data_IF_735578271989
#
_entry.id   IF_735578271989
#
_cell.length_a   1.000
_cell.length_b   1.000
_cell.length_c   1.000
_cell.angle_alpha   90.00
_cell.angle_beta   90.00
_cell.angle_gamma   90.00
#
_symmetry.space_group_name_H-M   'P 1'
#
loop_
_entity.id
_entity.type
_entity.pdbx_description
1 polymer ?
#
# COMPACT_ATOMS: atom_id res chain seq x y z
N UNK A 1 -23.24 -25.53 16.58
CA UNK A 1 -23.20 -25.72 15.44
C UNK A 1 -22.53 -24.79 14.30
N UNK A 2 -21.87 -25.42 13.68
CA UNK A 2 -20.91 -24.88 13.49
C UNK A 2 -20.87 -25.17 11.38
N UNK A 3 -20.94 -23.30 10.87
CA UNK A 3 -21.36 -24.46 9.11
C UNK A 3 -19.53 -24.64 8.54
N UNK A 4 -19.70 -25.29 7.69
CA UNK A 4 -18.63 -25.31 6.94
C UNK A 4 -18.10 -24.70 6.18
N UNK A 5 -16.65 -24.64 6.08
CA UNK A 5 -15.72 -24.49 5.50
C UNK A 5 -15.65 -25.55 4.34
N UNK A 6 -15.64 -25.37 3.03
CA UNK A 6 -15.11 -26.85 2.26
C UNK A 6 -13.97 -26.59 2.21
N UNK A 7 -13.01 -27.11 2.48
CA UNK A 7 -11.30 -27.54 2.69
C UNK A 7 -11.81 -28.18 1.43
N UNK A 8 -11.53 -28.14 -0.14
CA UNK A 8 -10.99 -29.05 -1.10
C UNK A 8 -9.43 -29.94 -0.83
N UNK A 9 -9.71 -30.95 -0.75
CA UNK A 9 -8.86 -31.55 -0.52
C UNK A 9 -8.31 -32.29 -2.12
N UNK A 10 -7.43 -32.02 -2.33
CA UNK A 10 -6.68 -32.56 -3.83
C UNK A 10 -5.91 -33.35 -3.42
N UNK A 11 -5.72 -34.50 -3.45
CA UNK A 11 -5.00 -35.62 -3.08
C UNK A 11 -4.01 -35.52 -4.03
N UNK A 12 -2.91 -36.74 -3.03
CA UNK A 12 -1.58 -36.94 -3.25
C UNK A 12 -1.46 -37.76 -4.64
N UNK A 13 -0.98 -37.31 -5.45
CA UNK A 13 -0.55 -38.01 -7.17
C UNK A 13 -0.78 -37.39 -8.30
N UNK A 14 -0.11 -36.31 -8.32
CA UNK A 14 0.62 -36.18 -10.00
C UNK A 14 2.09 -35.56 -9.90
N UNK A 15 2.75 -36.98 -10.67
CA UNK A 15 4.27 -36.58 -11.22
C UNK A 15 3.95 -36.39 -12.67
N UNK A 16 4.18 -35.61 -12.73
CA UNK A 16 4.09 -35.42 -14.77
C UNK A 16 6.03 -35.53 -14.83
N UNK A 17 6.62 -36.63 -15.34
CA UNK A 17 7.41 -36.20 -16.07
C UNK A 17 6.94 -36.96 -17.87
N UNK A 18 6.56 -35.64 -18.06
CA UNK A 18 6.76 -35.38 -19.50
C UNK A 18 6.76 -33.93 -19.89
N UNK A 19 7.18 -33.46 -21.54
CA UNK A 19 6.75 -31.86 -21.96
C UNK A 19 5.38 -31.93 -22.55
N UNK A 20 4.47 -31.22 -21.84
CA UNK A 20 2.95 -30.96 -21.91
C UNK A 20 3.31 -29.92 -23.12
N UNK A 21 3.19 -30.95 -24.68
CA UNK A 21 2.44 -30.18 -25.90
C UNK A 21 1.16 -29.74 -25.51
N UNK A 22 0.57 -28.20 -26.10
CA UNK A 22 -0.79 -27.95 -25.80
C UNK A 22 -1.65 -28.93 -26.51
N UNK A 23 -2.63 -29.44 -26.00
CA UNK A 23 -3.79 -29.85 -26.58
C UNK A 23 -4.61 -29.72 -27.82
N UNK A 24 -4.35 -29.05 -28.67
CA UNK A 24 -5.12 -28.82 -29.62
C UNK A 24 -6.58 -29.31 -30.10
N UNK A 25 -7.34 -28.91 -29.57
CA UNK A 25 -8.39 -29.13 -29.92
C UNK A 25 -8.96 -28.47 -31.57
N UNK A 26 -9.10 -29.17 -32.39
CA UNK A 26 -9.86 -28.96 -33.50
C UNK A 26 -11.34 -28.98 -33.68
N UNK A 27 -12.04 -28.45 -33.79
CA UNK A 27 -13.20 -28.58 -33.88
C UNK A 27 -13.71 -28.99 -35.67
N UNK A 28 -14.45 -29.69 -35.81
CA UNK A 28 -14.42 -31.00 -36.94
C UNK A 28 -14.32 -29.94 -38.70
N UNK A 29 -12.79 -29.94 -38.65
CA UNK A 29 -12.77 -29.32 -39.93
C UNK A 29 -11.79 -29.45 -40.56
N UNK A 30 -10.14 -29.54 -39.86
CA UNK A 30 -9.37 -29.54 -40.10
C UNK A 30 -8.27 -30.44 -40.70
N UNK A 31 -8.44 -30.70 -41.85
CA UNK A 31 -7.77 -31.92 -42.43
C UNK A 31 -6.56 -32.15 -41.80
N UNK A 32 -5.49 -33.32 -41.82
CA UNK A 32 -4.11 -33.26 -41.42
C UNK A 32 -3.15 -33.28 -42.64
N UNK A 33 -3.75 -33.09 -43.58
CA UNK A 33 -2.82 -32.62 -45.07
C UNK A 33 -1.90 -30.86 -45.47
N UNK A 34 -2.91 -30.26 -44.19
CA UNK A 34 -2.00 -28.88 -44.38
C UNK A 34 -1.19 -28.49 -43.49
N UNK A 35 -0.40 -29.42 -42.50
CA UNK A 35 0.84 -29.38 -41.98
C UNK A 35 1.71 -28.96 -42.59
N UNK A 36 1.86 -29.88 -44.02
CA UNK A 36 3.08 -29.64 -44.89
C UNK A 36 3.59 -28.27 -45.47
N UNK A 37 1.94 -27.58 -45.68
CA UNK A 37 2.30 -25.87 -46.34
C UNK A 37 2.40 -25.04 -45.36
N UNK A 38 2.35 -24.91 -43.83
CA UNK A 38 2.97 -24.38 -42.72
C UNK A 38 4.61 -24.27 -42.72
N UNK A 39 5.08 -24.75 -43.62
CA UNK A 39 6.85 -24.65 -43.51
C UNK A 39 6.81 -23.57 -44.08
N UNK A 40 6.36 -22.43 -44.25
CA UNK A 40 7.25 -21.14 -45.18
C UNK A 40 6.25 -20.35 -45.39
N UNK A 41 6.22 -19.41 -43.69
CA UNK A 41 6.42 -17.97 -43.32
C UNK A 41 7.28 -17.61 -42.38
N UNK A 42 8.11 -18.58 -41.52
CA UNK A 42 8.25 -18.88 -40.33
C UNK A 42 9.46 -17.21 -39.88
N UNK A 43 8.93 -16.14 -39.09
CA UNK A 43 10.36 -15.98 -38.64
C UNK A 43 11.16 -17.15 -38.05
N UNK A 44 12.22 -17.20 -37.88
CA UNK A 44 13.47 -18.15 -37.74
C UNK A 44 12.83 -17.95 -36.23
N UNK A 45 12.62 -19.38 -35.55
CA UNK A 45 12.64 -19.37 -33.71
C UNK A 45 10.98 -19.29 -33.29
N UNK A 46 9.86 -19.17 -34.09
CA UNK A 46 8.82 -19.20 -32.91
C UNK A 46 8.41 -20.46 -32.60
N UNK A 47 8.14 -20.05 -31.12
CA UNK A 47 7.77 -21.62 -30.25
C UNK A 47 6.61 -21.37 -29.88
N UNK A 48 5.55 -20.43 -30.27
CA UNK A 48 3.78 -21.01 -30.52
C UNK A 48 2.86 -20.21 -31.11
N UNK A 49 1.77 -20.58 -31.34
CA UNK A 49 1.15 -20.21 -32.06
C UNK A 49 -0.31 -20.06 -31.98
N UNK A 50 -1.08 -19.02 -32.42
CA UNK A 50 -2.80 -19.21 -31.98
C UNK A 50 -3.24 -18.95 -33.33
N UNK A 51 -4.38 -19.13 -33.25
CA UNK A 51 -5.35 -19.37 -34.36
C UNK A 51 -6.92 -18.59 -33.89
N UNK A 52 -7.38 -17.89 -34.54
CA UNK A 52 -8.79 -17.31 -35.05
C UNK A 52 -8.88 -17.56 -35.92
N UNK A 53 -10.52 -18.88 -35.62
CA UNK A 53 -11.13 -19.37 -36.69
C UNK A 53 -12.30 -18.91 -37.11
N UNK A 54 -12.67 -17.55 -36.71
CA UNK A 54 -13.78 -16.91 -36.87
C UNK A 54 -14.60 -16.69 -38.81
N UNK A 55 -15.63 -17.16 -38.59
CA UNK A 55 -16.00 -16.82 -40.24
C UNK A 55 -15.77 -16.30 -40.93
N UNK A 56 -15.16 -14.89 -40.30
CA UNK A 56 -14.66 -13.87 -41.31
C UNK A 56 -13.14 -13.97 -42.35
N UNK A 57 -12.53 -15.14 -41.43
CA UNK A 57 -10.79 -15.40 -42.26
C UNK A 57 -10.55 -15.89 -40.86
N UNK A 58 -9.80 -17.11 -41.63
CA UNK A 58 -8.97 -17.45 -40.43
C UNK A 58 -7.65 -16.56 -40.29
N UNK A 59 -7.36 -15.94 -38.77
CA UNK A 59 -5.83 -15.33 -39.10
C UNK A 59 -4.78 -16.29 -37.98
N UNK A 60 -4.13 -16.23 -38.18
CA UNK A 60 -2.78 -16.68 -37.42
C UNK A 60 -1.84 -15.54 -36.99
N UNK A 61 -1.87 -15.47 -35.16
CA UNK A 61 -0.28 -15.04 -34.84
C UNK A 61 0.27 -15.88 -34.24
N UNK A 62 1.73 -15.69 -34.39
CA UNK A 62 3.16 -16.44 -33.81
C UNK A 62 3.87 -16.03 -33.10
N UNK A 63 4.78 -16.21 -32.14
CA UNK A 63 5.22 -15.58 -30.88
C UNK A 63 6.77 -16.26 -31.06
N UNK A 64 7.69 -15.57 -31.25
CA UNK A 64 9.19 -15.62 -32.21
C UNK A 64 9.91 -15.13 -31.05
N UNK A 65 10.54 -15.75 -29.68
CA UNK A 65 11.11 -15.63 -28.96
C UNK A 65 12.65 -14.58 -29.09
N UNK A 66 13.53 -15.12 -29.87
CA UNK A 66 14.30 -15.04 -30.63
C UNK A 66 14.48 -13.89 -31.22
N UNK A 67 13.28 -13.60 -32.16
CA UNK A 67 13.30 -12.09 -33.05
C UNK A 67 12.41 -11.14 -31.74
N UNK A 68 12.13 -11.44 -30.84
CA UNK A 68 11.35 -10.56 -30.17
C UNK A 68 10.06 -9.85 -30.67
N UNK A 69 9.43 -11.10 -30.73
CA UNK A 69 8.15 -10.25 -31.94
C UNK A 69 7.00 -11.18 -32.44
N UNK A 70 5.96 -10.56 -32.23
CA UNK A 70 4.76 -11.29 -32.96
C UNK A 70 4.13 -10.80 -34.49
N UNK A 71 3.94 -11.92 -35.09
CA UNK A 71 3.37 -11.58 -36.39
C UNK A 71 2.41 -12.56 -36.65
N UNK A 72 1.38 -11.64 -37.59
CA UNK A 72 -0.14 -11.69 -37.80
C UNK A 72 -0.28 -12.39 -38.80
N UNK A 73 -1.27 -13.10 -39.41
CA UNK A 73 -0.94 -13.34 -41.34
C UNK A 73 -2.41 -14.12 -40.67
N UNK A 74 -2.96 -13.29 -41.96
CA UNK A 74 -4.46 -14.02 -42.68
C UNK A 74 -4.03 -15.18 -43.57
N UNK A 75 -4.89 -15.93 -43.53
CA UNK A 75 -5.06 -17.05 -44.67
C UNK A 75 -6.45 -16.93 -45.52
N UNK A 76 -6.28 -16.53 -46.96
CA UNK A 76 -7.00 -16.55 -47.83
C UNK A 76 -7.86 -18.30 -47.82
N UNK A 77 -9.00 -18.20 -47.60
CA UNK A 77 -9.94 -19.41 -47.84
C UNK A 77 -10.08 -20.23 -48.98
N UNK A 78 -9.46 -19.65 -49.85
CA UNK A 78 -10.06 -19.96 -51.50
C UNK A 78 -9.32 -20.83 -51.97
N UNK A 79 -7.36 -20.21 -51.70
CA UNK A 79 -6.42 -20.69 -52.07
C UNK A 79 -5.51 -21.45 -51.12
N UNK A 80 -5.73 -21.01 -49.54
CA UNK A 80 -5.50 -21.16 -48.40
C UNK A 80 -3.62 -20.44 -48.38
N UNK A 81 -3.18 -19.64 -49.62
CA UNK A 81 -2.19 -18.93 -48.87
C UNK A 81 -2.46 -17.61 -47.70
N UNK A 82 -1.20 -17.53 -47.47
CA UNK A 82 -1.36 -16.81 -46.06
C UNK A 82 -0.32 -15.42 -46.16
N UNK A 83 -0.72 -14.31 -45.75
CA UNK A 83 -0.36 -13.18 -45.72
C UNK A 83 0.41 -12.86 -44.59
N UNK A 84 1.03 -12.23 -44.70
CA UNK A 84 1.76 -11.32 -43.28
C UNK A 84 0.39 -10.02 -43.22
N UNK A 85 -0.11 -9.90 -42.27
CA UNK A 85 -1.14 -8.61 -42.06
C UNK A 85 0.22 -7.48 -40.93
N UNK A 86 0.52 -7.76 -40.21
CA UNK A 86 0.94 -6.80 -38.80
C UNK A 86 2.77 -8.10 -38.49
N UNK A 87 3.35 -7.03 -38.04
CA UNK A 87 4.45 -7.65 -37.14
C UNK A 87 4.89 -6.64 -36.35
N UNK A 88 4.92 -6.89 -34.79
CA UNK A 88 5.08 -5.76 -34.00
C UNK A 88 6.49 -6.73 -33.32
N UNK A 89 6.84 -5.76 -32.94
CA UNK A 89 8.64 -6.15 -32.32
C UNK A 89 8.65 -5.26 -30.87
N UNK A 90 9.42 -6.06 -29.52
CA UNK A 90 10.13 -5.33 -29.05
C UNK A 90 11.03 -4.02 -29.22
N UNK A 91 10.38 -2.53 -28.68
CA UNK A 91 11.25 -1.78 -28.89
C UNK A 91 10.34 -0.75 -30.11
N UNK A 92 9.47 -1.52 -30.52
CA UNK A 92 8.38 -0.71 -31.65
C UNK A 92 7.87 0.12 -30.96
N UNK A 93 7.30 1.60 -31.08
CA UNK A 93 6.33 2.42 -30.89
C UNK A 93 4.68 1.65 -30.28
N UNK A 94 4.84 1.93 -29.08
CA UNK A 94 3.49 1.21 -28.24
C UNK A 94 3.53 -0.14 -28.23
N UNK A 95 4.66 -0.76 -28.03
CA UNK A 95 4.52 -2.20 -28.01
C UNK A 95 5.57 -2.57 -26.69
N UNK A 96 4.95 -3.47 -25.72
CA UNK A 96 5.55 -3.96 -24.29
C UNK A 96 5.17 -5.14 -24.34
N UNK A 97 6.24 -5.58 -23.41
CA UNK A 97 6.29 -7.25 -23.12
C UNK A 97 6.53 -7.96 -24.12
N UNK A 98 7.20 -8.01 -25.24
CA UNK A 98 7.84 -8.72 -25.81
C UNK A 98 9.12 -9.26 -26.12
N UNK A 99 9.96 -8.84 -25.06
CA UNK A 99 11.08 -9.69 -25.11
C UNK A 99 11.30 -11.02 -25.06
N UNK A 100 11.69 -11.58 -25.85
CA UNK A 100 12.01 -13.28 -25.18
C UNK A 100 10.18 -13.80 -25.49
N UNK A 101 9.04 -13.20 -26.17
CA UNK A 101 8.33 -13.74 -26.04
C UNK A 101 7.62 -15.19 -26.59
N UNK A 102 6.96 -15.77 -25.87
CA UNK A 102 7.13 -17.52 -25.86
C UNK A 102 5.98 -18.10 -26.19
N UNK A 103 4.68 -17.51 -25.19
CA UNK A 103 3.84 -17.47 -25.49
C UNK A 103 2.72 -17.24 -25.74
N UNK A 104 1.40 -17.15 -26.85
CA UNK A 104 0.06 -16.18 -27.09
C UNK A 104 -0.74 -17.68 -27.15
N UNK A 105 -1.78 -16.52 -26.27
CA UNK A 105 -3.22 -16.98 -26.19
C UNK A 105 -4.20 -16.58 -27.17
N UNK A 106 -5.43 -16.88 -27.75
CA UNK A 106 -6.80 -15.91 -27.55
C UNK A 106 -7.62 -16.05 -26.81
N UNK A 107 -8.12 -15.06 -26.61
CA UNK A 107 -9.51 -14.75 -26.02
C UNK A 107 -10.69 -15.93 -26.53
N UNK A 108 -11.59 -16.25 -25.90
CA UNK A 108 -12.55 -16.62 -26.78
C UNK A 108 -13.47 -16.56 -28.12
N UNK A 109 -13.69 -15.39 -28.19
CA UNK A 109 -14.33 -14.05 -28.40
C UNK A 109 -13.35 -13.87 -29.83
N UNK A 110 -12.01 -14.09 -29.47
CA UNK A 110 -10.78 -13.53 -30.06
C UNK A 110 -10.51 -12.17 -30.25
N UNK A 111 -11.48 -11.42 -29.30
CA UNK A 111 -11.55 -9.87 -28.93
C UNK A 111 -10.15 -9.41 -28.29
N UNK A 112 -9.21 -10.59 -27.67
CA UNK A 112 -8.10 -10.54 -26.74
C UNK A 112 -6.61 -11.31 -27.11
N UNK A 113 -5.45 -10.84 -27.19
CA UNK A 113 -4.33 -11.65 -27.48
C UNK A 113 -3.83 -11.63 -25.86
N UNK A 114 -3.31 -12.88 -25.46
CA UNK A 114 -2.32 -12.38 -24.29
C UNK A 114 -1.38 -13.01 -24.59
N UNK A 115 -0.19 -11.96 -23.92
CA UNK A 115 1.42 -13.02 -24.80
C UNK A 115 2.21 -12.79 -23.44
N UNK A 116 3.21 -13.74 -23.17
CA UNK A 116 4.36 -13.99 -22.25
C UNK A 116 5.43 -13.75 -22.46
N UNK A 117 6.47 -13.27 -21.68
CA UNK A 117 7.92 -12.36 -21.77
C UNK A 117 8.33 -12.76 -20.43
N UNK A 118 9.08 -14.23 -21.00
CA UNK A 118 10.38 -15.15 -19.95
C UNK A 118 11.26 -14.25 -19.52
N UNK A 119 11.75 -13.45 -20.07
CA UNK A 119 12.98 -12.77 -19.91
C UNK A 119 12.55 -11.60 -19.07
N UNK A 120 11.00 -11.25 -19.13
CA UNK A 120 10.58 -9.76 -18.90
C UNK A 120 9.81 -10.39 -17.53
N UNK A 121 9.42 -11.25 -17.05
CA UNK A 121 8.39 -11.78 -16.52
C UNK A 121 7.12 -11.00 -16.73
N UNK A 122 7.03 -10.68 -18.11
CA UNK A 122 5.36 -9.45 -18.74
C UNK A 122 4.41 -10.25 -18.81
N UNK A 123 3.47 -10.14 -18.47
CA UNK A 123 2.14 -10.51 -19.39
C UNK A 123 1.38 -9.34 -20.26
N UNK A 124 1.74 -9.53 -21.19
CA UNK A 124 0.93 -7.94 -22.23
C UNK A 124 -0.04 -8.96 -22.69
N UNK A 125 -1.29 -7.69 -22.44
CA UNK A 125 -2.68 -8.32 -23.24
C UNK A 125 -2.65 -7.34 -24.22
N UNK A 126 -3.26 -7.37 -25.52
CA UNK A 126 -3.52 -7.05 -26.78
C UNK A 126 -4.92 -6.97 -27.12
N UNK A 127 -5.35 -5.89 -27.57
CA UNK A 127 -6.86 -5.72 -28.31
C UNK A 127 -6.54 -6.34 -29.88
N UNK A 128 -7.58 -7.25 -30.36
CA UNK A 128 -7.49 -7.87 -31.87
C UNK A 128 -8.58 -6.78 -32.23
N UNK A 129 -7.85 -6.10 -33.50
CA UNK A 129 -9.04 -5.02 -34.40
C UNK A 129 -10.10 -6.33 -35.00
N UNK A 130 -10.91 -6.16 -34.82
CA UNK A 130 -12.31 -7.12 -35.79
C UNK A 130 -12.48 -6.90 -36.92
N UNK A 131 -11.84 -6.21 -37.44
CA UNK A 131 -12.05 -5.73 -39.07
C UNK A 131 -10.46 -6.38 -39.33
N UNK A 132 -9.30 -6.03 -38.98
CA UNK A 132 -8.24 -5.79 -39.53
C UNK A 132 -7.51 -7.28 -39.04
N UNK A 133 -7.72 -7.90 -37.27
CA UNK A 133 -6.79 -9.12 -36.74
C UNK A 133 -6.06 -8.06 -36.47
N UNK A 134 -5.63 -6.79 -36.42
CA UNK A 134 -4.09 -6.18 -35.90
C UNK A 134 -4.59 -6.00 -34.41
N UNK A 135 -3.06 -6.36 -33.86
CA UNK A 135 -3.12 -6.35 -32.35
C UNK A 135 -2.30 -4.87 -32.04
N UNK A 136 -3.31 -4.18 -30.93
CA UNK A 136 -3.06 -2.85 -30.28
C UNK A 136 -2.70 -3.31 -28.98
N UNK A 137 -1.99 -2.80 -28.20
CA UNK A 137 -1.32 -2.86 -26.43
C UNK A 137 -2.55 -2.65 -26.14
N UNK A 138 -3.11 -3.53 -25.14
CA UNK A 138 -4.04 -2.53 -24.27
C UNK A 138 -3.60 -2.64 -22.80
N UNK A 139 -2.66 -3.79 -21.96
CA UNK A 139 -1.59 -3.38 -21.28
C UNK A 139 -0.77 -4.53 -21.30
N UNK A 140 0.64 -4.12 -19.88
CA UNK A 140 1.23 -4.69 -19.71
C UNK A 140 1.84 -5.10 -18.38
N UNK A 141 2.11 -6.12 -17.64
CA UNK A 141 2.38 -6.13 -16.17
C UNK A 141 3.57 -7.05 -16.03
N UNK A 142 4.15 -6.18 -15.53
CA UNK A 142 5.49 -6.82 -15.52
C UNK A 142 5.57 -7.11 -13.47
N UNK A 143 6.02 -8.45 -13.25
CA UNK A 143 6.31 -8.75 -12.12
C UNK A 143 8.00 -9.35 -11.19
N UNK A 144 8.18 -8.47 -10.36
CA UNK A 144 9.38 -8.75 -10.01
C UNK A 144 9.43 -9.25 -8.28
N UNK A 145 9.79 -10.58 -8.06
CA UNK A 145 10.03 -11.16 -6.94
C UNK A 145 11.73 -10.64 -6.01
N UNK A 146 10.98 -10.97 -4.77
CA UNK A 146 12.26 -11.04 -4.01
C UNK A 146 13.61 -11.89 -4.02
N UNK A 147 14.68 -11.62 -4.32
CA UNK A 147 15.11 -12.74 -3.94
C UNK A 147 16.54 -13.06 -5.11
N UNK A 148 17.60 -14.40 -4.57
CA UNK A 148 18.56 -14.39 -5.97
C UNK A 148 17.83 -15.76 -6.74
N UNK A 149 16.70 -16.02 -6.32
CA UNK A 149 15.39 -16.77 -7.68
C UNK A 149 14.68 -16.58 -8.28
N UNK A 150 15.09 -15.38 -8.97
CA UNK A 150 15.07 -14.46 -10.14
C UNK A 150 14.85 -15.24 -11.40
N UNK A 151 13.77 -16.83 -11.37
CA UNK A 151 13.59 -17.31 -12.96
C UNK A 151 11.61 -17.31 -12.39
N UNK A 152 10.83 -16.67 -12.99
CA UNK A 152 9.52 -17.16 -12.99
C UNK A 152 9.71 -17.32 -14.39
N UNK A 153 10.02 -18.29 -14.66
CA UNK A 153 9.69 -18.77 -15.96
C UNK A 153 8.31 -19.16 -16.59
N UNK A 154 7.42 -18.47 -16.93
CA UNK A 154 5.96 -18.69 -17.14
C UNK A 154 5.86 -19.62 -17.80
N UNK A 155 5.50 -20.82 -17.49
CA UNK A 155 5.21 -22.46 -17.75
C UNK A 155 4.11 -22.29 -18.95
N UNK A 156 3.16 -21.93 -18.61
CA UNK A 156 1.84 -21.87 -19.49
C UNK A 156 0.70 -20.87 -18.81
N UNK A 157 -0.21 -20.61 -19.75
CA UNK A 157 -1.22 -19.88 -19.92
C UNK A 157 -2.54 -20.35 -20.32
N UNK A 158 -4.01 -19.54 -19.77
CA UNK A 158 -5.32 -20.29 -20.15
C UNK A 158 -5.82 -19.18 -20.16
N UNK A 159 -6.86 -18.73 -20.79
CA UNK A 159 -7.42 -17.61 -21.00
C UNK A 159 -9.14 -18.54 -21.58
N UNK A 160 -10.12 -17.93 -20.16
CA UNK A 160 -11.32 -17.84 -20.55
C UNK A 160 -12.23 -16.84 -20.21
N UNK A 161 -13.30 -16.69 -20.54
CA UNK A 161 -14.62 -15.36 -21.17
C UNK A 161 -14.38 -14.09 -20.59
N UNK A 162 -13.45 -14.05 -19.16
CA UNK A 162 -13.41 -13.37 -18.27
C UNK A 162 -12.27 -13.27 -17.05
N UNK A 163 -11.75 -14.23 -17.49
CA UNK A 163 -10.18 -14.97 -16.71
C UNK A 163 -8.92 -15.49 -17.52
N UNK A 164 -7.92 -14.97 -17.01
CA UNK A 164 -6.39 -15.39 -17.31
C UNK A 164 -6.27 -16.43 -16.23
N UNK A 165 -6.11 -17.37 -16.70
CA UNK A 165 -4.82 -17.99 -15.94
C UNK A 165 -3.30 -18.38 -16.11
N UNK A 166 -2.24 -18.08 -15.17
CA UNK A 166 -1.13 -18.24 -15.75
C UNK A 166 -0.20 -19.32 -14.52
N UNK A 167 0.09 -20.29 -15.26
CA UNK A 167 1.27 -21.50 -14.63
C UNK A 167 2.52 -20.70 -14.58
N UNK A 168 3.45 -20.51 -13.60
CA UNK A 168 4.84 -20.42 -13.19
C UNK A 168 5.43 -21.26 -12.79
N UNK A 169 6.47 -21.35 -12.69
CA UNK A 169 7.30 -22.29 -12.02
C UNK A 169 6.85 -22.78 -10.57
N UNK A 170 6.40 -21.60 -9.73
CA UNK A 170 6.08 -21.25 -8.53
C UNK A 170 4.36 -21.63 -8.17
N UNK A 171 3.86 -21.54 -9.27
CA UNK A 171 2.22 -21.98 -8.89
C UNK A 171 1.07 -21.55 -10.08
N UNK A 172 -0.26 -21.36 -9.99
CA UNK A 172 -1.07 -21.41 -10.67
C UNK A 172 -2.10 -19.93 -10.14
N UNK A 173 -1.58 -19.14 -11.21
CA UNK A 173 -2.57 -17.61 -10.83
C UNK A 173 -3.90 -17.55 -11.91
N UNK A 174 -4.73 -17.05 -11.36
CA UNK A 174 -6.16 -15.80 -11.81
C UNK A 174 -6.46 -14.97 -11.58
N UNK A 175 -6.74 -13.64 -13.21
CA UNK A 175 -6.76 -12.43 -13.23
C UNK A 175 -8.14 -12.61 -13.80
N UNK A 176 -9.06 -11.42 -13.29
CA UNK A 176 -10.11 -11.03 -14.13
C UNK A 176 -10.05 -10.27 -15.04
N UNK A 177 -10.56 -10.03 -16.24
CA UNK A 177 -11.10 -8.82 -17.24
C UNK A 177 -11.85 -8.89 -18.03
N UNK A 178 -12.76 -7.35 -18.03
CA UNK A 178 -14.03 -7.36 -18.73
C UNK A 178 -13.62 -7.44 -20.29
N UNK A 179 -13.84 -7.87 -21.08
CA UNK A 179 -13.85 -8.27 -22.61
C UNK A 179 -14.35 -7.11 -23.16
N UNK A 180 -15.60 -6.66 -22.34
CA UNK A 180 -15.89 -5.10 -23.33
C UNK A 180 -15.84 -3.72 -22.98
N UNK A 181 -14.78 -4.14 -21.56
CA UNK A 181 -13.84 -2.74 -21.22
C UNK A 181 -13.16 -2.26 -21.88
N UNK A 182 -12.56 -0.71 -22.18
CA UNK A 182 -11.38 -0.61 -22.59
C UNK A 182 -10.57 -0.06 -20.80
N UNK A 183 -11.53 -0.40 -19.81
CA UNK A 183 -10.79 -0.27 -18.64
C UNK A 183 -10.87 -1.71 -18.09
N UNK A 184 -9.81 -2.02 -17.49
CA UNK A 184 -9.26 -3.62 -16.77
C UNK A 184 -9.99 -3.65 -15.65
N UNK A 185 -10.84 -4.66 -15.64
CA UNK A 185 -11.65 -5.08 -14.40
C UNK A 185 -10.85 -5.34 -13.64
N UNK A 186 -10.19 -4.95 -12.45
CA UNK A 186 -9.59 -4.93 -11.02
C UNK A 186 -8.50 -6.38 -11.52
N UNK A 187 -7.38 -6.47 -10.98
CA UNK A 187 -6.10 -6.95 -10.71
C UNK A 187 -6.34 -7.79 -9.23
N UNK A 188 -6.95 -8.80 -9.38
CA UNK A 188 -6.76 -9.39 -8.27
C UNK A 188 -5.73 -10.22 -8.01
N UNK A 189 -4.98 -9.96 -6.89
CA UNK A 189 -3.42 -10.85 -7.26
C UNK A 189 -2.87 -11.37 -5.64
N UNK A 190 -3.26 -12.74 -5.40
CA UNK A 190 -2.60 -13.15 -4.53
C UNK A 190 -1.66 -13.52 -4.42
N UNK A 191 -0.21 -12.28 -4.43
CA UNK A 191 0.67 -12.59 -4.63
C UNK A 191 1.67 -12.67 -2.84
N UNK A 192 2.73 -14.03 -2.84
CA UNK A 192 3.22 -13.83 -1.71
C UNK A 192 4.83 -13.26 -2.26
N UNK A 193 5.27 -12.73 -1.61
CA UNK A 193 6.84 -11.94 -1.46
C UNK A 193 7.15 -11.25 -2.91
N UNK A 194 6.52 -10.26 -3.30
CA UNK A 194 6.84 -9.18 -4.14
C UNK A 194 7.14 -8.10 -3.90
N UNK A 195 8.45 -7.86 -4.42
CA UNK A 195 8.90 -6.62 -3.93
C UNK A 195 8.66 -5.40 -4.80
N UNK A 196 8.05 -5.81 -6.24
CA UNK A 196 7.50 -5.00 -7.23
C UNK A 196 6.65 -5.12 -8.20
N UNK A 197 5.80 -4.27 -8.72
CA UNK A 197 4.77 -4.55 -9.76
C UNK A 197 5.05 -3.58 -10.77
N UNK A 198 4.98 -3.70 -11.39
CA UNK A 198 4.66 -2.64 -12.94
C UNK A 198 4.12 -3.05 -13.95
N UNK A 199 2.70 -2.02 -14.08
CA UNK A 199 1.79 -1.56 -15.22
C UNK A 199 1.77 -0.45 -16.14
N UNK A 200 1.93 -1.05 -16.99
CA UNK A 200 1.59 0.23 -18.46
C UNK A 200 0.46 -0.19 -18.42
N UNK A 201 -0.03 1.57 -18.57
CA UNK A 201 -1.72 2.08 -18.48
C UNK A 201 -1.65 3.35 -18.91
N UNK A 202 -2.70 3.99 -19.44
CA UNK A 202 -2.92 5.27 -19.39
C UNK A 202 -3.04 5.94 -18.04
N UNK A 203 -2.44 7.10 -17.05
CA UNK A 203 -2.14 7.23 -16.09
C UNK A 203 -3.21 6.94 -15.55
N UNK A 204 -4.09 7.59 -16.02
CA UNK A 204 -5.60 7.78 -15.30
C UNK A 204 -6.76 6.99 -15.60
N UNK A 205 -6.35 6.07 -16.12
CA UNK A 205 -7.12 4.73 -16.60
C UNK A 205 -7.05 3.86 -15.50
N UNK A 206 -6.30 3.48 -14.48
CA UNK A 206 -6.03 2.44 -13.61
C UNK A 206 -6.59 2.88 -12.71
N UNK A 207 -7.81 2.15 -11.78
CA UNK A 207 -7.80 2.04 -10.00
C UNK A 207 -7.21 0.68 -9.38
N UNK A 208 -7.00 1.03 -8.00
CA UNK A 208 -6.19 0.37 -7.56
C UNK A 208 -7.25 0.58 -6.29
N UNK A 209 -8.34 -0.56 -7.14
CA UNK A 209 -9.67 -1.22 -6.00
C UNK A 209 -9.25 -1.80 -4.77
N UNK A 210 -8.55 -2.85 -4.82
CA UNK A 210 -7.52 -3.57 -3.72
C UNK A 210 -6.17 -3.86 -3.90
N UNK A 211 -5.28 -3.56 -3.33
CA UNK A 211 -3.82 -4.03 -3.34
C UNK A 211 -4.15 -5.69 -1.95
N UNK A 212 -3.21 -6.76 -2.50
CA UNK A 212 -3.04 -7.57 -1.49
C UNK A 212 -2.40 -7.40 -0.39
N UNK A 213 -2.57 -7.87 1.02
CA UNK A 213 -2.03 -7.44 2.25
C UNK A 213 -1.02 -7.34 2.13
N UNK A 214 0.03 -6.39 2.07
CA UNK A 214 1.40 -5.95 2.37
C UNK A 214 1.80 -7.11 3.57
N UNK A 215 3.64 -7.95 3.31
CA UNK A 215 4.04 -8.13 4.93
C UNK A 215 4.21 -7.17 5.57
N UNK A 216 4.09 -7.40 7.01
CA UNK A 216 3.92 -7.03 8.45
C UNK A 216 5.35 -6.53 8.60
N UNK A 217 4.71 -4.97 8.95
CA UNK A 217 6.14 -3.88 8.82
C UNK A 217 6.14 -3.18 7.43
N UNK A 218 5.77 -3.77 6.19
CA UNK A 218 5.82 -2.75 5.15
C UNK A 218 4.33 -2.42 4.11
N UNK A 219 4.71 -1.36 3.38
CA UNK A 219 3.20 -1.39 2.71
C UNK A 219 3.34 -0.83 1.55
N UNK A 220 2.22 -0.56 0.57
CA UNK A 220 3.00 -0.42 -0.73
C UNK A 220 2.80 1.05 -1.06
N UNK A 221 3.86 1.68 -1.78
CA UNK A 221 3.57 2.65 -2.38
C UNK A 221 3.46 2.63 -3.72
N UNK A 222 2.93 3.50 -4.02
CA UNK A 222 1.58 3.55 -5.29
C UNK A 222 2.46 4.97 -6.46
N UNK A 223 3.26 4.55 -7.11
CA UNK A 223 3.94 5.14 -7.69
C UNK A 223 3.37 5.52 -9.20
N UNK A 224 2.56 6.81 -9.38
CA UNK A 224 1.86 6.94 -10.54
C UNK A 224 2.58 7.94 -11.79
N UNK A 225 3.12 7.01 -13.01
CA UNK A 225 3.29 7.86 -14.45
C UNK A 225 2.94 8.25 -14.96
N UNK A 226 3.10 8.98 -16.51
CA UNK A 226 2.15 9.74 -17.64
C UNK A 226 1.75 7.70 -17.99
N UNK A 227 2.36 6.76 -18.28
CA UNK A 227 2.43 5.62 -19.09
C UNK A 227 2.77 4.60 -18.24
N UNK A 228 2.80 4.67 -16.64
CA UNK A 228 3.40 3.37 -16.02
C UNK A 228 2.50 3.62 -14.53
N UNK A 229 2.30 2.92 -13.99
CA UNK A 229 1.73 2.75 -12.43
C UNK A 229 2.74 1.70 -11.95
N UNK A 230 3.49 2.12 -11.06
CA UNK A 230 4.67 1.22 -10.10
C UNK A 230 4.10 0.83 -8.28
N UNK A 231 4.12 -0.30 -8.38
CA UNK A 231 3.75 -0.79 -6.87
C UNK A 231 4.87 -1.00 -5.99
N UNK A 232 6.04 -0.62 -5.41
CA UNK A 232 6.95 -1.01 -4.16
C UNK A 232 6.32 -1.48 -3.56
N UNK A 233 7.13 -2.28 -2.51
CA UNK A 233 7.41 -2.59 -0.90
C UNK A 233 8.40 -1.28 -0.43
N UNK A 234 7.33 -0.86 0.84
CA UNK A 234 8.65 0.11 1.33
C UNK A 234 8.44 0.01 2.51
N UNK A 235 9.52 0.48 3.68
CA UNK A 235 9.00 0.17 5.35
C UNK A 235 7.98 1.12 5.64
N UNK A 236 7.45 0.79 6.64
CA UNK A 236 6.19 1.63 7.53
C UNK A 236 7.10 2.42 8.06
N UNK A 237 6.16 3.91 8.40
CA UNK A 237 7.00 4.66 9.77
C UNK A 237 6.49 3.93 10.62
N UNK A 238 7.46 4.14 12.12
CA UNK A 238 7.28 3.61 13.18
C UNK A 238 6.98 4.68 14.05
N UNK A 239 6.41 4.80 15.75
CA UNK A 239 6.69 5.43 16.22
C UNK A 239 7.47 5.54 17.55
N UNK A 240 8.70 5.89 17.56
CA UNK A 240 9.79 5.69 18.22
C UNK A 240 9.08 6.31 19.80
N UNK A 241 9.04 7.77 19.75
CA UNK A 241 8.52 7.74 21.19
C UNK A 241 7.16 8.68 21.30
N UNK A 242 6.28 8.64 22.59
CA UNK A 242 4.87 9.31 22.59
C UNK A 242 5.70 9.84 24.36
N UNK A 243 5.91 11.81 24.51
CA UNK A 243 6.38 12.23 25.70
C UNK A 243 5.40 13.07 25.68
N UNK A 244 5.15 13.65 27.23
CA UNK A 244 4.89 15.41 27.15
C UNK A 244 5.75 15.97 27.30
N UNK A 245 6.73 16.47 27.08
CA UNK A 245 7.51 17.23 27.17
C UNK A 245 8.38 17.30 28.67
N UNK A 246 7.45 17.35 29.28
CA UNK A 246 7.77 17.47 31.21
C UNK A 246 7.40 16.38 32.04
N UNK A 247 8.80 16.11 32.76
CA UNK A 247 9.48 14.88 33.12
C UNK A 247 8.16 13.88 33.76
N UNK A 248 8.40 14.29 34.99
CA UNK A 248 7.07 13.14 35.83
C UNK A 248 6.40 14.33 36.03
N UNK A 249 5.98 15.40 36.12
CA UNK A 249 4.71 16.27 36.52
C UNK A 249 3.82 15.67 36.07
N UNK A 250 2.80 16.43 36.51
CA UNK A 250 1.41 16.89 35.41
C UNK A 250 0.58 18.01 36.12
N UNK A 251 1.42 18.82 36.78
CA UNK A 251 1.05 20.33 36.87
C UNK A 251 0.34 21.46 35.64
N UNK A 252 1.57 21.03 34.53
CA UNK A 252 1.91 21.90 33.84
C UNK A 252 2.10 21.36 32.38
N UNK A 253 1.13 21.09 31.66
CA UNK A 253 1.09 19.95 30.57
C UNK A 253 1.37 20.89 29.40
N UNK A 254 2.29 21.33 28.63
CA UNK A 254 1.70 22.53 27.76
C UNK A 254 2.29 21.87 26.02
N UNK A 255 2.75 20.55 26.15
CA UNK A 255 2.98 19.90 24.63
C UNK A 255 2.94 18.46 24.56
N UNK A 256 2.76 17.92 23.72
CA UNK A 256 3.14 16.55 23.14
C UNK A 256 3.95 16.24 22.01
N UNK A 257 4.81 15.52 22.92
CA UNK A 257 6.27 15.30 21.36
C UNK A 257 5.74 13.81 20.80
N UNK A 258 5.99 13.91 19.85
CA UNK A 258 5.91 12.55 19.07
C UNK A 258 7.40 12.40 17.98
N UNK A 259 7.94 10.87 18.53
CA UNK A 259 8.60 10.95 17.44
C UNK A 259 8.88 9.34 16.77
N UNK A 260 9.19 9.94 15.53
CA UNK A 260 8.89 9.25 14.30
C UNK A 260 10.52 8.92 13.44
N UNK A 261 10.18 7.38 13.19
CA UNK A 261 11.49 6.90 12.11
C UNK A 261 11.64 7.90 11.11
N UNK A 262 12.87 8.11 10.65
CA UNK A 262 12.79 8.92 9.31
C UNK A 262 12.19 9.73 9.14
N UNK A 263 12.18 10.16 7.91
CA UNK A 263 11.62 11.31 7.06
C UNK A 263 9.95 10.91 6.99
N UNK A 264 8.76 11.76 7.41
CA UNK A 264 7.65 11.54 7.46
C UNK A 264 6.89 12.80 6.14
N UNK A 265 5.96 12.54 5.96
CA UNK A 265 4.86 13.65 5.34
C UNK A 265 3.93 13.49 6.85
N UNK A 266 3.37 14.99 6.36
CA UNK A 266 2.48 15.12 7.42
C UNK A 266 0.92 15.69 6.79
N UNK A 267 0.19 15.26 6.54
CA UNK A 267 -1.19 16.13 6.17
C UNK A 267 -1.50 17.09 7.00
N UNK A 268 -2.17 18.22 6.97
CA UNK A 268 -2.87 19.36 8.14
C UNK A 268 -4.30 18.20 8.96
N UNK A 269 -4.50 18.63 10.21
CA UNK A 269 -5.14 17.78 10.79
C UNK A 269 -4.81 16.50 11.50
N UNK A 270 -3.84 16.26 11.03
CA UNK A 270 -3.26 14.65 11.20
C UNK A 270 -3.14 14.16 12.48
N UNK A 271 -3.50 15.02 13.50
CA UNK A 271 -4.03 15.33 15.03
C UNK A 271 -4.98 15.83 15.87
N UNK A 272 -5.40 14.96 16.39
CA UNK A 272 -6.83 15.45 17.45
C UNK A 272 -6.29 14.94 18.87
N UNK A 273 -6.54 16.03 19.31
CA UNK A 273 -6.20 16.17 20.78
C UNK A 273 -7.15 16.60 21.60
N UNK A 274 -8.19 15.15 22.39
CA UNK A 274 -9.70 15.75 22.62
C UNK A 274 -9.02 15.63 24.73
N UNK A 275 -9.99 16.34 25.10
CA UNK A 275 -10.35 16.25 26.44
C UNK A 275 -11.57 14.85 26.61
N UNK A 276 -10.77 13.81 27.85
CA UNK A 276 -12.21 12.83 27.55
C UNK A 276 -12.93 13.27 28.79
N UNK A 277 -13.94 12.66 28.57
CA UNK A 277 -15.66 12.60 29.26
C UNK A 277 -16.60 12.22 28.50
N UNK A 278 -17.66 12.49 29.07
CA UNK A 278 -19.24 12.01 28.79
C UNK A 278 -19.52 12.64 27.48
N UNK A 279 -19.34 13.83 27.35
CA UNK A 279 -18.75 14.28 25.65
C UNK A 279 -17.30 14.97 25.84
N UNK A 280 -16.42 14.48 24.74
CA UNK A 280 -14.88 15.11 24.23
C UNK A 280 -15.23 16.17 23.72
N UNK A 281 -14.06 16.81 24.35
CA UNK A 281 -14.09 18.22 23.64
C UNK A 281 -12.29 18.54 23.16
N UNK A 282 -12.72 18.59 21.97
CA UNK A 282 -11.50 18.98 21.30
C UNK A 282 -10.67 20.09 21.64
N UNK A 283 -9.12 20.03 21.86
CA UNK A 283 -8.23 20.61 22.01
C UNK A 283 -7.71 21.54 20.74
N UNK A 284 -7.22 22.92 21.21
CA UNK A 284 -7.00 23.27 20.04
C UNK A 284 -5.48 23.19 19.89
N UNK A 285 -5.18 22.95 18.84
CA UNK A 285 -3.35 22.30 18.68
C UNK A 285 -2.65 23.53 17.93
N UNK A 286 -1.43 23.29 17.60
CA UNK A 286 -0.59 23.77 17.18
C UNK A 286 0.59 22.93 17.35
N UNK A 287 1.05 22.54 15.22
CA UNK A 287 2.71 21.75 15.99
C UNK A 287 3.19 22.29 15.07
N UNK A 288 4.65 21.63 15.38
CA UNK A 288 5.68 22.25 14.82
C UNK A 288 6.41 20.44 14.56
N UNK A 289 7.38 20.52 12.92
CA UNK A 289 7.74 19.45 12.69
C UNK A 289 9.66 19.67 12.61
N UNK A 290 10.57 19.03 13.18
CA UNK A 290 11.75 19.10 13.08
C UNK A 290 12.89 17.45 12.51
N UNK A 291 13.52 17.71 12.35
CA UNK A 291 14.49 16.69 12.12
C UNK A 291 15.15 16.41 13.44
N UNK A 292 15.69 15.61 13.99
CA UNK A 292 16.78 15.08 15.42
C UNK A 292 18.30 14.72 14.11
N UNK A 293 19.15 14.45 15.20
CA UNK A 293 20.48 14.59 14.60
C UNK A 293 20.48 12.82 14.27
N UNK A 294 19.69 11.82 13.79
CA UNK A 294 19.44 10.60 13.32
C UNK A 294 18.52 10.10 12.06
N UNK A 295 17.96 11.66 12.32
CA UNK A 295 17.16 11.90 10.81
C UNK A 295 15.84 11.66 11.14
N UNK A 296 15.32 11.39 12.53
CA UNK A 296 14.04 11.16 12.72
C UNK A 296 13.27 12.47 12.07
N UNK A 297 11.54 12.40 12.52
CA UNK A 297 10.96 13.17 12.32
C UNK A 297 10.41 13.57 14.14
N UNK A 298 10.35 14.69 14.67
CA UNK A 298 9.87 15.46 15.81
C UNK A 298 8.91 16.20 15.34
N UNK A 299 7.75 15.70 15.83
CA UNK A 299 6.66 16.39 15.83
C UNK A 299 6.20 17.10 17.53
N UNK A 300 5.98 18.27 17.79
CA UNK A 300 5.74 18.91 18.94
C UNK A 300 4.55 19.35 18.38
N UNK A 301 3.40 18.79 19.57
CA UNK A 301 2.03 19.48 19.20
C UNK A 301 2.04 20.46 20.93
N UNK A 302 1.58 21.44 20.53
CA UNK A 302 1.49 22.36 21.58
C UNK A 302 -0.53 22.80 21.40
N UNK A 303 -0.55 23.20 22.71
CA UNK A 303 -1.78 22.77 23.08
C UNK A 303 -2.35 24.89 23.03
N UNK A 304 -3.24 25.39 22.79
CA UNK A 304 -3.99 26.26 22.85
C UNK A 304 -5.69 26.62 22.76
N UNK A 305 -5.94 27.86 22.94
CA UNK A 305 -7.71 27.97 23.29
C UNK A 305 -8.15 28.01 24.59
N UNK A 306 -9.05 27.20 24.61
CA UNK A 306 -9.98 27.44 25.98
C UNK A 306 -9.73 25.89 26.51
N UNK A 307 -9.30 25.15 26.25
CA UNK A 307 -8.79 23.72 27.17
C UNK A 307 -7.00 24.14 27.60
N UNK A 308 -6.81 24.98 27.35
CA UNK A 308 -5.92 25.70 28.52
C UNK A 308 -5.90 26.60 29.30
N UNK A 309 -4.93 26.84 30.32
CA UNK A 309 -4.35 27.87 31.28
C UNK A 309 -3.66 28.86 30.88
N UNK A 310 -2.84 30.02 31.24
CA UNK A 310 -2.06 30.68 31.37
C UNK A 310 -0.68 30.04 31.05
N UNK A 311 0.01 30.62 29.80
CA UNK A 311 0.98 29.92 29.36
C UNK A 311 0.73 28.59 28.93
N UNK A 312 -0.26 28.07 27.95
CA UNK A 312 -0.51 27.25 27.16
C UNK A 312 -0.67 25.92 28.04
N UNK A 313 -0.53 25.34 29.40
CA UNK A 313 -0.97 24.34 30.05
C UNK A 313 -2.37 24.07 29.76
N UNK A 314 -2.33 22.73 29.63
CA UNK A 314 -3.67 22.18 29.59
C UNK A 314 -4.47 22.51 31.23
N UNK A 315 -5.87 22.49 31.03
CA UNK A 315 -6.81 22.63 32.07
C UNK A 315 -6.92 21.43 32.76
N UNK A 316 -7.54 21.19 34.03
CA UNK A 316 -7.33 19.24 34.60
C UNK A 316 -8.16 18.66 33.77
N UNK A 317 -7.72 17.21 33.44
CA UNK A 317 -8.20 16.27 32.82
C UNK A 317 -7.75 15.01 32.43
N UNK A 318 -8.08 13.99 31.68
CA UNK A 318 -7.64 12.77 31.13
C UNK A 318 -7.51 14.02 29.33
N UNK A 319 -6.87 13.28 28.57
CA UNK A 319 -6.66 13.68 27.10
C UNK A 319 -6.07 12.46 26.44
N UNK A 320 -6.82 12.31 25.41
CA UNK A 320 -6.21 11.63 24.39
C UNK A 320 -5.69 12.14 22.67
N UNK A 321 -4.39 12.02 22.57
CA UNK A 321 -3.96 11.68 21.02
C UNK A 321 -4.56 11.04 19.98
N UNK A 322 -5.37 11.17 19.29
CA UNK A 322 -5.37 10.18 18.38
C UNK A 322 -4.61 10.99 16.71
N UNK A 323 -4.07 10.15 15.94
CA UNK A 323 -3.15 9.94 14.83
C UNK A 323 -4.28 9.65 13.73
N UNK A 324 -4.65 10.37 12.38
CA UNK A 324 -5.29 9.35 11.68
C UNK A 324 -3.77 8.74 10.46
N UNK A 325 -4.16 7.66 10.57
CA UNK A 325 -2.57 6.82 9.58
C UNK A 325 -2.96 7.34 7.97
N UNK A 326 -3.76 7.82 7.39
CA UNK A 326 -4.22 8.30 6.31
C UNK A 326 -3.79 9.85 6.10
N UNK A 327 -3.13 10.41 6.83
CA UNK A 327 -2.72 11.82 7.28
C UNK A 327 -1.19 12.12 7.53
N UNK A 328 -0.53 10.51 7.38
CA UNK A 328 0.77 10.57 8.04
C UNK A 328 1.44 9.34 6.73
N UNK A 329 2.27 9.70 6.62
CA UNK A 329 3.42 8.50 5.58
C UNK A 329 4.54 8.89 5.16
N UNK A 330 5.42 7.53 5.18
CA UNK A 330 7.04 7.67 5.08
C UNK A 330 7.11 8.86 4.16
N UNK A 331 7.61 10.02 3.76
CA UNK A 331 8.33 11.24 3.22
C UNK A 331 8.45 10.55 1.32
N UNK A 332 7.67 11.19 0.75
CA UNK A 332 8.10 10.89 -0.99
C UNK A 332 6.97 9.44 -1.38
N UNK A 333 6.40 9.01 -0.33
CA UNK A 333 6.04 7.41 -0.59
C UNK A 333 4.24 8.16 -0.33
N UNK A 334 3.32 7.06 -0.85
CA UNK A 334 2.02 6.44 -0.72
C UNK A 334 1.86 5.43 0.61
N UNK A 335 2.43 4.83 1.09
CA UNK A 335 2.78 4.26 2.36
C UNK A 335 2.06 4.66 3.73
N UNK A 336 1.15 4.38 4.00
CA UNK A 336 0.50 4.65 5.08
C UNK A 336 0.99 4.09 6.57
N UNK A 337 0.88 5.04 7.30
CA UNK A 337 1.31 4.45 8.71
C UNK A 337 0.66 3.13 9.82
N UNK A 338 1.26 2.74 10.56
CA UNK A 338 1.01 1.85 11.48
C UNK A 338 0.41 1.91 12.39
N UNK A 339 -0.85 2.84 12.85
CA UNK A 339 -0.77 3.63 13.69
C UNK A 339 -1.44 2.71 15.15
N UNK A 340 -1.68 1.70 15.03
CA UNK A 340 -1.81 0.79 16.05
C UNK A 340 -0.79 -0.24 16.53
N UNK A 341 0.30 -0.56 15.72
CA UNK A 341 1.03 -1.07 16.03
C UNK A 341 1.25 -2.66 15.91
N UNK A 342 -0.15 -2.81 14.60
CA UNK A 342 -0.38 -4.55 14.41
C UNK A 342 0.43 -5.11 13.47
N UNK A 343 1.51 -4.26 12.73
CA UNK A 343 2.71 -4.85 12.07
C UNK A 343 1.62 -4.52 10.32
N UNK A 344 0.15 -3.84 10.20
CA UNK A 344 -0.40 -3.30 8.88
C UNK A 344 -0.82 -1.90 8.62
N UNK A 345 -0.54 -1.89 7.92
CA UNK A 345 -0.96 -0.19 7.35
C UNK A 345 -2.31 0.25 7.34
N UNK A 346 -2.19 2.07 8.19
CA UNK A 346 -3.65 1.57 8.53
C UNK A 346 -4.19 1.83 10.10
N UNK A 347 -4.58 1.62 10.56
CA UNK A 347 -5.21 2.18 12.52
C UNK A 347 -4.58 2.83 13.09
N UNK A 348 -5.37 3.74 13.91
CA UNK A 348 -5.27 4.84 14.34
C UNK A 348 -4.60 4.46 15.80
N UNK A 349 -3.48 5.31 15.81
CA UNK A 349 -2.45 5.52 16.71
C UNK A 349 -3.51 6.56 17.78
N UNK A 350 -3.32 5.92 18.73
CA UNK A 350 -4.21 6.50 20.52
C UNK A 350 -3.10 6.37 21.40
N UNK A 351 -3.05 7.57 21.98
CA UNK A 351 -2.39 8.02 23.10
C UNK A 351 -3.39 8.70 24.29
N UNK A 352 -3.26 8.08 25.78
CA UNK A 352 -4.18 8.48 26.91
C UNK A 352 -5.75 7.25 26.47
N UNK A 353 -5.33 6.96 25.52
CA UNK A 353 -6.65 5.61 25.73
C UNK A 353 -6.69 5.34 27.09
N UNK A 354 -5.46 4.52 27.79
CA UNK A 354 -5.18 3.49 28.72
C UNK A 354 -4.96 5.06 29.62
N UNK A 355 -5.13 4.15 31.28
CA UNK A 355 -4.04 4.72 32.47
C UNK A 355 -3.08 4.93 32.07
N UNK A 356 -1.99 4.02 31.78
CA UNK A 356 -0.71 3.73 31.75
C UNK A 356 -0.26 4.66 30.74
N UNK A 357 -0.94 5.24 30.02
CA UNK A 357 -0.26 6.27 29.14
C UNK A 357 -0.02 7.55 29.74
N UNK A 358 -0.50 7.99 31.35
CA UNK A 358 -0.27 8.96 32.08
C UNK A 358 -1.11 10.21 31.24
N UNK A 359 -1.62 10.19 30.11
CA UNK A 359 -1.88 11.48 29.33
C UNK A 359 -2.82 12.09 29.97
N UNK A 360 -2.82 13.00 31.21
CA UNK A 360 -3.55 13.99 31.82
C UNK A 360 -3.04 15.31 32.12
N UNK A 361 -3.92 15.75 33.26
CA UNK A 361 -3.28 17.02 33.74
C UNK A 361 -4.09 17.62 34.69
N UNK A 362 -3.22 17.65 35.96
CA UNK A 362 -3.63 17.87 37.65
C UNK A 362 -3.13 18.83 38.03
N UNK A 363 -3.40 20.17 38.26
CA UNK A 363 -2.39 21.12 38.61
C UNK A 363 -2.30 20.90 40.30
N UNK A 364 -1.05 20.88 40.44
CA UNK A 364 -0.30 20.91 42.03
C UNK A 364 0.02 19.03 41.99
N UNK A 365 -0.53 18.28 41.23
CA UNK A 365 0.37 16.96 40.85
C UNK A 365 2.04 17.09 40.40
N UNK A 366 2.73 16.84 40.82
CA UNK A 366 4.41 17.45 40.97
C UNK A 366 4.73 15.98 40.72
N UNK A 367 4.55 14.97 40.49
CA UNK A 367 5.27 13.49 40.76
C UNK A 367 4.58 12.90 39.71
N UNK A 368 3.16 13.14 39.21
CA UNK A 368 2.19 12.15 38.26
C UNK A 368 1.73 11.54 38.57
N UNK A 369 1.46 11.11 40.14
CA UNK A 369 1.00 9.88 40.73
C UNK A 369 -0.88 10.11 40.33
N UNK A 370 -1.27 11.08 40.13
CA UNK A 370 -2.64 11.44 39.30
C UNK A 370 -3.20 11.65 41.42
N UNK A 371 -2.78 12.28 41.82
CA UNK A 371 -3.09 12.71 42.93
C UNK A 371 -2.58 14.20 43.16
N UNK A 372 -2.94 14.70 44.24
CA UNK A 372 -2.60 16.41 45.11
C UNK A 372 -1.94 16.16 46.33
N UNK A 373 -1.12 15.49 47.03
CA UNK A 373 -1.28 14.80 48.57
C UNK A 373 -0.34 15.83 49.12
N UNK A 374 0.06 15.06 50.53
CA UNK A 374 1.18 15.95 51.31
C UNK A 374 2.61 16.01 50.71
N UNK A 375 2.40 15.33 50.07
CA UNK A 375 4.36 15.24 49.00
C UNK A 375 4.52 16.28 48.04
N UNK A 376 3.29 16.21 47.25
CA UNK A 376 2.96 17.53 46.20
C UNK A 376 2.77 19.36 47.33
N UNK A 377 2.09 19.06 48.61
CA UNK A 377 2.10 20.55 49.42
C UNK A 377 3.56 20.75 49.71
N UNK A 378 4.17 19.86 50.34
CA UNK A 378 5.85 19.78 50.37
C UNK A 378 6.68 20.35 49.29
N UNK A 379 6.79 19.61 48.10
CA UNK A 379 7.63 20.51 46.93
C UNK A 379 6.39 22.15 47.07
N UNK A 380 5.50 22.24 46.91
CA UNK A 380 4.93 23.28 46.46
C UNK A 380 5.10 24.61 47.31
N UNK A 381 5.19 23.81 48.64
CA UNK A 381 5.95 24.93 50.01
C UNK A 381 7.59 25.56 49.88
N UNK A 382 8.31 24.24 49.22
CA UNK A 382 9.41 24.99 48.52
C UNK A 382 9.25 25.93 47.79
N UNK A 383 8.68 26.18 46.82
CA UNK A 383 8.30 27.33 45.70
C UNK A 383 7.57 28.80 46.18
N UNK A 384 7.08 27.89 47.09
CA UNK A 384 6.02 29.28 47.43
C UNK A 384 6.35 30.64 47.74
N UNK A 385 6.23 31.67 47.13
CA UNK A 385 6.56 33.49 47.37
C UNK A 385 8.25 33.00 46.66
N UNK A 386 8.62 32.44 45.61
CA UNK A 386 9.41 32.78 44.71
C UNK A 386 9.14 33.32 43.50
N UNK A 387 10.13 33.53 43.02
CA UNK A 387 9.66 34.41 41.57
C UNK A 387 10.68 33.57 40.36
N UNK A 388 10.14 34.21 39.28
CA UNK A 388 11.58 33.45 37.88
C UNK A 388 13.25 34.06 38.12
N UNK A 389 13.89 32.67 37.87
CA UNK A 389 15.08 33.08 38.32
C UNK A 389 15.89 33.03 39.39
N UNK A 390 14.77 33.10 40.66
CA UNK A 390 15.13 32.49 41.90
C UNK A 390 15.56 31.25 42.44
N UNK A 391 16.46 30.55 43.21
CA UNK A 391 16.68 29.54 43.17
C UNK A 391 15.17 28.76 44.05
N UNK A 392 14.76 27.24 43.78
CA UNK A 392 13.66 27.08 44.03
C UNK A 392 12.26 27.30 43.58
N UNK A 393 12.17 28.16 42.45
CA UNK A 393 11.18 28.91 41.59
C UNK A 393 11.16 27.40 40.90
N UNK A 394 9.81 27.34 40.80
CA UNK A 394 9.35 25.62 39.49
C UNK A 394 8.13 26.34 38.65
N UNK A 395 8.43 26.39 37.98
CA UNK A 395 7.27 26.83 36.61
C UNK A 395 6.60 25.74 36.61
N UNK A 396 6.44 24.56 37.12
CA UNK A 396 5.44 23.77 36.82
C UNK A 396 4.42 24.34 38.05
N UNK A 397 4.46 25.21 38.85
CA UNK A 397 3.53 25.32 40.09
C UNK A 397 3.11 26.79 39.84
N UNK A 398 4.00 27.75 38.87
CA UNK A 398 3.18 29.44 38.46
C UNK A 398 1.89 28.71 37.26
N UNK A 399 0.65 29.10 38.22
CA UNK A 399 -0.48 28.17 37.34
C UNK A 399 -0.88 29.38 36.33
N UNK A 400 -0.68 30.91 36.73
CA UNK A 400 -1.30 31.70 35.71
C UNK A 400 -0.14 32.44 35.28
N UNK A 401 0.84 32.11 34.98
CA UNK A 401 1.71 32.30 33.97
C UNK A 401 2.42 33.84 34.60
N UNK A 402 2.47 34.27 35.50
CA UNK A 402 2.39 35.91 36.11
C UNK A 402 4.24 36.12 35.81
N UNK A 403 5.03 34.82 36.11
CA UNK A 403 6.15 34.59 37.05
C UNK A 403 6.43 34.41 38.53
N UNK A 404 5.80 34.55 39.28
CA UNK A 404 6.14 34.16 40.23
C UNK A 404 4.85 32.72 41.45
N UNK A 405 5.28 32.64 42.36
CA UNK A 405 4.53 31.63 42.96
C UNK A 405 4.06 31.99 44.42
N UNK A 406 2.21 32.82 44.17
CA UNK A 406 1.98 33.43 44.88
C UNK A 406 0.39 32.91 45.70
N UNK A 407 -0.52 33.72 46.13
CA UNK A 407 -1.84 33.47 46.99
C UNK A 407 -2.45 32.92 46.31
N UNK A 408 -2.63 33.27 44.57
CA UNK A 408 -3.31 32.67 43.64
C UNK A 408 -2.48 31.07 43.22
N UNK A 409 -1.77 30.80 42.99
CA UNK A 409 -1.54 29.91 43.02
C UNK A 409 -1.48 28.58 44.32
N UNK A 410 -1.53 29.51 45.06
CA UNK A 410 -1.87 28.58 46.35
C UNK A 410 -3.27 28.33 46.71
N UNK A 411 -4.37 29.33 46.30
CA UNK A 411 -5.82 29.31 46.23
C UNK A 411 -5.99 28.28 45.02
N UNK A 412 -5.53 27.90 44.23
CA UNK A 412 -5.65 26.71 42.45
C UNK A 412 -5.28 25.64 43.59
N UNK A 413 -4.06 25.50 43.85
CA UNK A 413 -3.66 24.40 44.61
C UNK A 413 -4.44 23.88 45.46
N UNK A 414 -5.14 24.36 46.72
CA UNK A 414 -5.84 24.05 47.60
C UNK A 414 -7.38 23.52 46.94
N UNK A 415 -7.40 23.91 45.97
CA UNK A 415 -9.22 23.28 45.51
C UNK A 415 -8.54 22.00 44.79
N UNK A 416 -7.60 21.56 44.80
CA UNK A 416 -6.80 20.20 44.57
C UNK A 416 -6.34 19.38 45.35
N UNK A 417 -5.56 20.05 46.87
CA UNK A 417 -5.16 19.18 47.99
C UNK A 417 -6.08 18.04 48.38
N UNK A 418 -5.41 17.06 48.36
CA UNK A 418 -6.23 15.68 48.72
C UNK A 418 -7.75 15.08 47.58
N UNK A 419 -7.22 15.36 46.24
CA UNK A 419 -8.20 14.98 45.17
C UNK A 419 -7.24 14.51 44.55
N UNK A 420 -7.75 13.03 43.83
CA UNK A 420 -7.25 12.35 43.12
C UNK A 420 -8.36 12.75 41.34
N UNK A 421 -7.55 12.49 40.44
CA UNK A 421 -8.43 12.29 39.55
C UNK A 421 -8.45 11.16 38.88
N UNK A 422 -9.89 10.46 38.85
CA UNK A 422 -10.54 9.37 37.76
C UNK A 422 -9.68 9.39 36.84
N UNK A 423 -9.47 8.02 35.75
CA UNK A 423 -9.31 7.76 34.58
C UNK A 423 -10.40 8.10 34.21
#
# INVERSE_FOLDING_TARGET
MASANPNLTIGSGFTFSGTVHSDVSFSSGVDLQYLTELAVATSAGVTDLAVDASATGQFIYTASPVADEVRVYRRDEASGQIQAVQTIRNGDTGVRGLLDVDQIELSTDASVAVLTSRDQNTIATYAIDPATAELSLLHAVTVEMAGDDVSSETSDLAVGESNLYLATHSGIRRTGFDPASTQTAGFQTEFQNIESISIAAAGDSFTVDTLPPAPDGLAWDVIRQTEQVRLELVDMVDVMSRSHGTGTQRSTVKQLELIFDGAVDIDADAFLVERRGDQPVAVDTRHTVETDLDGNTVVTISFIGDSTRAGGALVDGNYQLTVDPSKLRRAGTSAEFDGDGDGVAGGALQFGATEADSFFALYGDTDGDRDVDGQDYGRFGLAFLTSEGQPGYDESLDSDGDGDIDGQDYGRFGQRFLRTLPF
#
